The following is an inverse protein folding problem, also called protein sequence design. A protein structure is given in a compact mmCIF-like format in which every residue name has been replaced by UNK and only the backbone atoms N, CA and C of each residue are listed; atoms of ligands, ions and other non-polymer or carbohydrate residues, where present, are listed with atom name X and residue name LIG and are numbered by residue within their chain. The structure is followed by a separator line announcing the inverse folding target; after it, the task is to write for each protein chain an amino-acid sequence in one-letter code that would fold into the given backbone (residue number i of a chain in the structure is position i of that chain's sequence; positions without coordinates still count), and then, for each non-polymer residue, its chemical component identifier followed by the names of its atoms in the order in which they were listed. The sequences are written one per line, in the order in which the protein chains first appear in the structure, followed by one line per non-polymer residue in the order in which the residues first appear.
data_IF_239499329119
#
_entry.id   IF_239499329119
#
_cell.length_a   1.000
_cell.length_b   1.000
_cell.length_c   1.000
_cell.angle_alpha   90.00
_cell.angle_beta   90.00
_cell.angle_gamma   90.00
#
_symmetry.space_group_name_H-M   'P 1'
#
loop_
_entity.id
_entity.type
_entity.pdbx_description
1 polymer ?
#
# COMPACT_ATOMS: atom_id res chain seq x y z
N UNK A 1 9.65 -15.61 14.23
CA UNK A 1 9.36 -15.66 15.15
C UNK A 1 10.17 -14.33 15.98
N UNK A 2 9.24 -13.79 16.38
CA UNK A 2 9.90 -12.26 17.26
C UNK A 2 10.98 -12.51 18.17
N UNK A 3 11.17 -13.78 18.68
CA UNK A 3 12.53 -13.93 19.54
C UNK A 3 13.58 -14.40 19.21
N UNK A 4 13.35 -14.78 17.72
CA UNK A 4 14.50 -15.07 16.60
C UNK A 4 15.59 -13.06 16.78
N UNK A 5 14.78 -11.95 16.79
CA UNK A 5 15.31 -10.73 16.65
C UNK A 5 15.48 -10.26 17.69
N UNK A 6 16.13 -10.90 18.82
CA UNK A 6 16.12 -10.36 20.40
C UNK A 6 17.46 -10.00 19.63
N UNK A 7 18.40 -10.43 19.61
CA UNK A 7 19.96 -9.83 19.08
C UNK A 7 20.14 -8.94 18.36
N UNK A 8 19.05 -8.39 17.29
CA UNK A 8 19.58 -7.37 16.39
C UNK A 8 19.09 -6.35 16.55
N UNK A 9 20.45 -5.47 16.31
CA UNK A 9 19.61 -3.82 16.43
C UNK A 9 18.55 -3.52 15.72
N UNK A 10 18.04 -2.57 15.22
CA UNK A 10 16.97 -1.78 14.24
C UNK A 10 17.82 -1.65 12.89
N UNK A 11 19.20 -0.90 13.14
CA UNK A 11 19.83 -1.14 11.33
C UNK A 11 20.27 -2.16 10.70
N UNK A 12 20.44 -3.33 11.71
CA UNK A 12 20.41 -4.58 11.16
C UNK A 12 19.27 -5.14 10.60
N UNK A 13 18.58 -4.99 11.40
CA UNK A 13 17.08 -5.60 10.47
C UNK A 13 16.63 -4.54 9.38
N UNK A 14 17.11 -3.31 9.07
CA UNK A 14 16.50 -2.50 8.16
C UNK A 14 17.23 -3.30 7.44
N UNK A 15 18.82 -3.11 7.61
CA UNK A 15 19.36 -3.64 6.39
C UNK A 15 18.88 -4.97 5.33
N UNK A 16 18.97 -6.04 6.35
CA UNK A 16 18.45 -7.18 6.00
C UNK A 16 16.95 -7.15 4.80
N UNK A 17 16.48 -6.18 5.73
CA UNK A 17 15.20 -6.02 4.84
C UNK A 17 15.89 -5.25 3.55
N UNK A 18 16.18 -4.18 3.42
CA UNK A 18 16.53 -4.32 2.29
C UNK A 18 17.00 -5.26 1.34
N UNK A 19 18.14 -5.80 1.61
CA UNK A 19 18.88 -6.63 1.02
C UNK A 19 18.24 -8.20 0.75
N UNK A 20 16.98 -8.25 1.08
CA UNK A 20 16.18 -9.32 0.68
C UNK A 20 14.89 -8.80 -0.20
N UNK A 21 14.39 -7.90 0.04
CA UNK A 21 13.34 -7.08 -0.65
C UNK A 21 13.72 -6.24 -1.82
N UNK A 22 15.09 -5.65 -1.65
CA UNK A 22 15.26 -4.61 -2.52
C UNK A 22 14.59 -3.37 -2.49
N UNK A 23 13.96 -2.75 -1.68
CA UNK A 23 13.27 -1.72 -0.81
C UNK A 23 13.38 -1.39 -0.04
N UNK A 24 13.89 -0.55 0.74
CA UNK A 24 13.17 0.36 2.56
C UNK A 24 11.90 -0.93 2.80
N UNK A 25 12.10 -0.65 4.22
CA UNK A 25 10.67 -1.37 5.29
C UNK A 25 9.76 -0.19 4.53
N UNK A 26 9.81 1.42 4.64
CA UNK A 26 8.73 2.21 4.79
C UNK A 26 8.26 2.29 2.89
N UNK A 27 9.16 1.55 2.03
CA UNK A 27 8.66 1.13 0.45
C UNK A 27 7.47 0.23 0.61
N UNK A 28 8.24 -0.79 0.99
CA UNK A 28 7.64 -2.01 1.74
C UNK A 28 6.03 -1.75 1.97
N UNK A 29 6.41 -1.04 2.86
CA UNK A 29 4.96 -0.41 3.54
C UNK A 29 3.99 0.13 2.69
N UNK A 30 4.12 1.26 1.70
CA UNK A 30 3.45 1.84 1.28
C UNK A 30 3.04 0.97 0.14
N UNK A 31 4.26 0.18 -0.61
CA UNK A 31 3.27 -0.92 -1.56
C UNK A 31 2.68 -1.85 -1.11
N UNK A 32 2.63 -2.71 0.24
CA UNK A 32 1.82 -3.43 0.58
C UNK A 32 0.29 -2.40 0.68
N UNK A 33 0.34 -1.41 1.58
CA UNK A 33 -0.89 -0.66 1.56
C UNK A 33 -1.46 -0.27 0.03
N UNK A 34 -0.93 -0.04 -0.83
CA UNK A 34 -1.63 -0.12 -2.21
C UNK A 34 -2.43 -1.27 -2.90
N UNK A 35 -1.25 -2.27 -2.44
CA UNK A 35 -1.97 -3.69 -2.49
C UNK A 35 -3.50 -4.09 -2.25
N UNK A 36 -3.55 -3.40 -0.96
CA UNK A 36 -4.74 -3.35 -0.26
C UNK A 36 -5.94 -2.52 -0.90
N UNK A 37 -5.15 -0.80 -0.88
CA UNK A 37 -6.04 -0.34 -1.91
C UNK A 37 -6.95 -0.88 -3.13
N UNK A 38 -5.93 -1.52 -3.84
CA UNK A 38 -6.36 -2.07 -5.06
C UNK A 38 -7.16 -2.68 -4.64
N UNK A 39 -7.23 -3.93 -4.01
CA UNK A 39 -8.31 -5.12 -3.57
C UNK A 39 -10.05 -4.61 -3.31
N UNK A 40 -9.69 -3.45 -2.22
CA UNK A 40 -10.55 -2.68 -1.95
C UNK A 40 -11.42 -1.69 -2.65
N UNK A 41 -10.62 -1.58 -3.63
CA UNK A 41 -11.18 -0.42 -5.04
C UNK A 41 -11.65 -1.46 -5.99
N UNK A 42 -11.34 -2.74 -5.96
CA UNK A 42 -12.08 -4.09 -7.05
C UNK A 42 -13.26 -4.52 -5.81
N UNK A 43 -13.25 -4.76 -4.83
CA UNK A 43 -14.18 -5.27 -4.26
C UNK A 43 -15.11 -4.71 -3.23
N UNK A 44 -15.15 -3.75 -3.00
CA UNK A 44 -15.86 -3.11 -2.02
C UNK A 44 -16.48 -1.67 -2.77
N UNK A 45 -17.40 -1.06 -2.24
CA UNK A 45 -18.13 0.45 -2.51
C UNK A 45 -17.35 1.68 -1.59
N UNK A 46 -16.85 1.13 -0.63
CA UNK A 46 -16.37 2.31 -0.38
C UNK A 46 -15.67 3.65 -1.07
N UNK A 47 -15.71 4.32 -0.47
CA UNK A 47 -15.23 5.63 -0.69
C UNK A 47 -13.54 5.22 -1.01
N UNK A 48 -12.84 6.59 -1.82
CA UNK A 48 -11.48 6.70 -2.14
C UNK A 48 -10.94 6.85 -0.41
N UNK A 49 -11.93 7.78 0.22
CA UNK A 49 -11.53 8.44 1.52
C UNK A 49 -11.51 7.35 2.50
N UNK A 50 -12.67 6.21 2.39
CA UNK A 50 -12.76 5.58 3.46
C UNK A 50 -11.45 4.39 3.29
N UNK A 51 -11.52 3.89 2.25
CA UNK A 51 -10.50 3.39 1.25
C UNK A 51 -8.95 3.70 2.31
N UNK A 52 -8.80 5.14 1.97
CA UNK A 52 -7.28 5.57 2.33
C UNK A 52 -7.16 5.30 4.42
N UNK A 53 -8.31 5.61 4.82
CA UNK A 53 -8.52 5.68 6.09
C UNK A 53 -8.18 4.27 6.24
N UNK A 54 -8.91 3.58 6.05
CA UNK A 54 -8.17 1.99 6.09
C UNK A 54 -7.28 1.15 6.05
N UNK A 55 -6.86 2.06 4.81
CA UNK A 55 -5.16 0.97 5.13
C UNK A 55 -3.79 1.90 6.07
N UNK A 56 -4.43 3.36 6.65
CA UNK A 56 -3.91 3.67 7.27
C UNK A 56 -2.91 4.76 7.08
N UNK A 57 -3.83 5.69 5.89
CA UNK A 57 -3.87 7.17 5.26
C UNK A 57 -4.79 8.22 6.08
N UNK A 58 -3.98 9.09 6.38
CA UNK A 58 -4.82 10.14 7.04
C UNK A 58 -5.42 11.37 6.26
N UNK A 59 -4.55 11.22 5.52
CA UNK A 59 -5.73 12.15 4.16
C UNK A 59 -5.72 11.53 2.93
N UNK A 60 -6.98 11.30 2.68
CA UNK A 60 -7.47 11.00 1.55
C UNK A 60 -6.82 11.54 -0.07
N UNK A 61 -6.53 12.98 0.13
CA UNK A 61 -5.53 13.63 -1.01
C UNK A 61 -4.35 12.89 -1.01
N UNK A 62 -3.27 12.95 -0.09
CA UNK A 62 -2.31 12.23 -0.05
C UNK A 62 -1.76 10.76 -0.51
N UNK A 63 -3.48 10.17 -0.05
CA UNK A 63 -3.29 8.88 -0.61
C UNK A 63 -3.43 8.59 -2.23
N UNK A 64 -4.50 9.34 -2.40
CA UNK A 64 -4.77 9.36 -4.09
C UNK A 64 -3.18 9.98 -4.94
N UNK A 65 -2.25 10.86 -4.05
CA UNK A 65 -1.27 11.40 -4.79
C UNK A 65 -0.95 10.08 -5.15
N UNK A 66 -0.03 9.66 -3.75
CA UNK A 66 0.44 8.35 -4.01
C UNK A 66 -0.32 6.89 -4.70
N UNK A 67 -1.06 6.88 -4.85
CA UNK A 67 -1.45 6.27 -5.91
C UNK A 67 -1.44 6.14 -7.21
N UNK A 68 -1.55 7.50 -7.47
CA UNK A 68 -1.41 8.33 -8.66
C UNK A 68 0.08 7.77 -9.14
N UNK A 69 0.96 8.00 -8.57
CA UNK A 69 2.54 7.88 -8.50
C UNK A 69 2.94 6.43 -8.81
N UNK A 70 2.42 5.82 -8.11
CA UNK A 70 2.82 4.22 -8.11
C UNK A 70 1.74 3.19 -8.85
N UNK A 71 0.44 3.74 -9.57
CA UNK A 71 -0.25 2.80 -10.21
C UNK A 71 -0.37 3.76 -11.64
N UNK A 72 -0.04 4.87 -11.48
CA UNK A 72 -0.57 5.98 -13.18
C UNK A 72 -1.56 6.28 -13.35
N UNK A 73 -2.13 5.92 -12.27
CA UNK A 73 -4.11 6.68 -12.49
C UNK A 73 -4.22 6.43 -11.08
N UNK A 74 -5.40 7.37 -11.04
CA UNK A 74 -6.13 7.78 -9.96
C UNK A 74 -7.18 6.55 -8.75
N UNK A 75 -7.46 6.60 -7.68
CA UNK A 75 -7.47 5.43 -7.41
C UNK A 75 -9.43 5.09 -8.12
N UNK A 76 -9.95 6.24 -8.52
CA UNK A 76 -11.31 6.86 -9.37
C UNK A 76 -11.23 5.53 -10.28
N UNK A 77 -10.30 6.53 -11.30
CA UNK A 77 -9.85 5.10 -12.38
C UNK A 77 -9.76 4.35 -12.21
N UNK A 78 -8.95 3.87 -11.69
CA UNK A 78 -8.61 2.25 -11.10
C UNK A 78 -10.06 1.26 -11.20
N UNK A 79 -10.69 2.06 -10.44
CA UNK A 79 -12.12 1.18 -10.34
C UNK A 79 -12.47 1.01 -10.85
N UNK A 80 -13.08 2.24 -11.65
CA UNK A 80 -13.76 2.41 -13.32
C UNK A 80 -13.18 1.29 -14.33
N UNK A 81 -12.07 1.04 -14.23
CA UNK A 81 -11.42 0.24 -15.40
C UNK A 81 -11.53 -1.31 -14.78
N UNK A 82 -11.89 -1.41 -13.40
CA UNK A 82 -12.04 -2.99 -12.95
C UNK A 82 -13.49 -3.06 -13.28
N UNK A 83 -14.64 -2.00 -12.65
CA UNK A 83 -15.69 -2.43 -13.13
C UNK A 83 -16.11 -2.64 -14.19
N UNK A 84 -15.61 -2.46 -15.13
CA UNK A 84 -15.98 -2.48 -16.78
C UNK A 84 -15.48 -3.80 -17.13
N UNK A 85 -14.63 -4.24 -16.44
CA UNK A 85 -14.16 -5.62 -16.80
C UNK A 85 -15.14 -6.79 -16.19
N UNK A 86 -15.47 -6.49 -15.13
CA UNK A 86 -16.68 -7.17 -14.76
C UNK A 86 -18.34 -7.54 -15.55
N UNK A 87 -18.38 -6.44 -15.80
CA UNK A 87 -19.48 -6.20 -16.96
C UNK A 87 -19.49 -6.80 -18.19
#
# INVERSE_FOLDING_TARGET
DISAYVGLSRSQLFRSFESVLGQSPKEYLTDFRMKQACYLLEHSDLSVTAIANSIGFDNGLYFSKTFHKMKEMSPSEFRNLHKQDIS
#
